data_IF_868905953522
#
_entry.id   IF_868905953522
#
_cell.length_a   1.000
_cell.length_b   1.000
_cell.length_c   1.000
_cell.angle_alpha   90.00
_cell.angle_beta   90.00
_cell.angle_gamma   90.00
#
_symmetry.space_group_name_H-M   'P 1'
#
loop_
_entity.id
_entity.type
_entity.pdbx_description
1 polymer ?
#
# COMPACT_ATOMS: atom_id res chain seq x y z
N UNK A 1 18.31 -0.61 -8.82
CA UNK A 1 18.24 -2.31 -8.67
C UNK A 1 17.26 -2.84 -8.82
N UNK A 2 16.74 -3.40 -9.90
CA UNK A 2 15.39 -3.94 -10.16
C UNK A 2 15.28 -5.28 -8.68
N UNK A 3 14.26 -5.01 -8.24
CA UNK A 3 14.24 -6.28 -7.05
C UNK A 3 12.87 -7.20 -7.25
N UNK A 4 12.49 -8.02 -7.33
CA UNK A 4 11.87 -9.14 -7.80
C UNK A 4 11.57 -9.98 -6.75
N UNK A 5 10.83 -10.59 -6.38
CA UNK A 5 10.01 -11.96 -5.58
C UNK A 5 9.56 -12.91 -6.46
N UNK A 6 9.84 -13.91 -5.89
CA UNK A 6 9.60 -15.42 -6.28
C UNK A 6 8.08 -15.33 -6.24
N UNK A 7 7.63 -15.70 -7.04
CA UNK A 7 5.79 -16.07 -6.82
C UNK A 7 5.49 -17.23 -5.90
N UNK A 8 6.65 -18.04 -5.87
CA UNK A 8 6.42 -19.32 -5.75
C UNK A 8 6.22 -19.49 -3.70
N UNK A 9 7.43 -18.88 -3.58
CA UNK A 9 7.84 -18.83 -2.11
C UNK A 9 8.00 -17.42 -1.71
N UNK A 10 7.91 -16.15 -2.21
CA UNK A 10 8.01 -14.87 -1.89
C UNK A 10 9.37 -14.37 -1.35
N UNK A 11 10.22 -15.24 -1.68
CA UNK A 11 11.31 -15.01 -1.24
C UNK A 11 12.39 -13.69 -2.67
N UNK A 12 12.82 -12.80 -1.79
CA UNK A 12 13.53 -11.59 -2.72
C UNK A 12 14.68 -12.06 -3.49
N UNK A 13 14.78 -12.00 -4.81
CA UNK A 13 15.62 -12.14 -5.61
C UNK A 13 16.07 -10.76 -6.17
N UNK A 14 17.36 -10.81 -6.85
CA UNK A 14 18.60 -10.38 -7.58
C UNK A 14 17.94 -10.89 -9.28
N UNK A 15 17.92 -9.78 -9.91
CA UNK A 15 17.82 -10.24 -11.28
C UNK A 15 18.78 -11.13 -12.50
N UNK A 16 19.94 -10.94 -11.87
CA UNK A 16 20.62 -12.19 -12.38
C UNK A 16 20.75 -13.76 -11.73
N UNK A 17 19.34 -14.10 -11.14
CA UNK A 17 19.63 -15.59 -10.54
C UNK A 17 18.81 -15.95 -11.48
N UNK A 18 19.41 -17.34 -12.34
CA UNK A 18 18.60 -18.26 -13.10
C UNK A 18 17.73 -19.07 -12.05
N UNK A 19 18.15 -19.43 -11.05
CA UNK A 19 16.95 -20.16 -9.75
C UNK A 19 16.59 -19.27 -8.71
N UNK A 20 15.50 -19.34 -8.08
CA UNK A 20 15.19 -19.05 -6.76
C UNK A 20 16.08 -19.49 -5.62
N UNK A 21 17.03 -18.90 -4.77
CA UNK A 21 17.66 -18.77 -3.53
C UNK A 21 16.88 -19.59 -2.76
N UNK A 22 15.52 -19.35 -2.45
CA UNK A 22 14.95 -20.04 -1.54
C UNK A 22 14.18 -21.16 -2.01
N UNK A 23 13.43 -21.49 -3.19
CA UNK A 23 12.87 -22.81 -3.51
C UNK A 23 13.89 -23.82 -4.74
N UNK A 24 14.17 -23.06 -4.95
CA UNK A 24 15.36 -23.12 -6.23
C UNK A 24 14.23 -23.79 -7.44
N UNK A 25 13.39 -23.12 -7.66
CA UNK A 25 12.82 -23.26 -8.95
C UNK A 25 13.48 -22.39 -9.93
N UNK A 26 13.92 -22.49 -11.39
CA UNK A 26 14.00 -22.05 -12.33
C UNK A 26 13.23 -20.95 -12.35
N UNK A 27 14.03 -19.45 -12.61
CA UNK A 27 13.38 -18.39 -12.88
C UNK A 27 13.16 -17.78 -13.90
N UNK A 28 11.56 -17.35 -14.40
CA UNK A 28 11.12 -16.78 -15.70
C UNK A 28 11.20 -15.39 -15.37
N UNK A 29 11.77 -14.05 -16.33
CA UNK A 29 11.57 -13.14 -16.19
C UNK A 29 10.15 -12.25 -17.21
N UNK A 30 10.12 -13.30 -17.97
CA UNK A 30 8.82 -12.80 -18.90
C UNK A 30 8.45 -13.40 -19.25
N UNK A 31 7.71 -13.46 -20.91
CA UNK A 31 6.82 -14.66 -21.39
C UNK A 31 5.32 -15.27 -20.33
N UNK A 32 4.43 -16.21 -20.94
CA UNK A 32 3.82 -16.62 -20.51
C UNK A 32 3.78 -17.41 -19.04
N UNK A 33 5.26 -17.77 -19.20
CA UNK A 33 5.40 -18.62 -17.92
C UNK A 33 6.41 -17.82 -17.25
N UNK A 34 6.21 -16.64 -16.74
CA UNK A 34 6.35 -15.45 -16.13
C UNK A 34 6.49 -15.91 -14.36
N UNK A 35 7.25 -16.35 -13.02
CA UNK A 35 7.33 -16.76 -12.35
C UNK A 35 7.93 -15.64 -10.99
N UNK A 36 7.96 -14.19 -11.35
CA UNK A 36 8.16 -13.41 -10.72
C UNK A 36 7.20 -12.32 -10.22
N UNK A 37 7.28 -11.72 -9.46
CA UNK A 37 6.72 -10.38 -8.43
C UNK A 37 7.42 -9.22 -9.25
N UNK A 38 6.91 -8.74 -9.98
CA UNK A 38 7.88 -7.28 -10.07
C UNK A 38 7.44 -5.95 -9.80
N UNK A 39 5.75 -6.12 -10.09
CA UNK A 39 4.90 -5.31 -10.04
C UNK A 39 3.97 -5.52 -8.47
N UNK A 40 3.15 -4.48 -7.76
CA UNK A 40 2.65 -4.74 -7.05
C UNK A 40 0.97 -4.73 -7.77
N UNK A 41 -0.05 -5.71 -7.99
CA UNK A 41 -1.15 -6.04 -8.86
C UNK A 41 -2.13 -5.82 -7.46
N UNK A 42 -2.27 -4.78 -7.60
CA UNK A 42 -3.73 -4.98 -6.20
C UNK A 42 -4.97 -5.94 -6.53
N UNK A 43 -5.66 -6.37 -5.46
CA UNK A 43 -6.48 -7.22 -5.67
C UNK A 43 -7.96 -7.09 -4.08
N UNK A 44 -7.29 -6.02 -3.16
CA UNK A 44 -7.87 -6.17 -2.38
C UNK A 44 -7.66 -4.25 -1.60
N UNK A 45 -8.38 -3.83 -1.22
CA UNK A 45 -8.18 -2.53 -0.10
C UNK A 45 -8.39 -3.02 1.06
N UNK A 46 -7.54 -2.44 2.10
CA UNK A 46 -7.17 -2.77 3.32
C UNK A 46 -7.85 -1.17 4.38
N UNK A 47 -7.98 -1.72 5.20
CA UNK A 47 -8.17 -0.38 6.42
C UNK A 47 -7.44 -1.32 7.70
N UNK A 48 -6.26 -0.39 7.82
CA UNK A 48 -5.07 -1.07 8.65
C UNK A 48 -5.21 0.05 9.69
N UNK A 49 -5.14 1.56 9.79
CA UNK A 49 -5.21 2.13 11.27
C UNK A 49 -6.78 2.73 11.68
N UNK A 50 -6.80 2.37 12.80
CA UNK A 50 -7.92 2.24 13.48
C UNK A 50 -8.03 3.61 13.82
N UNK A 51 -9.00 4.60 13.51
CA UNK A 51 -9.15 6.45 13.62
C UNK A 51 -8.53 6.56 12.02
N UNK A 52 -7.80 5.83 11.41
CA UNK A 52 -7.07 6.96 9.92
C UNK A 52 -8.59 6.86 9.22
N UNK A 53 -8.19 7.20 7.60
CA UNK A 53 -9.03 7.76 6.95
C UNK A 53 -8.35 6.86 5.68
N UNK A 54 -7.39 6.49 5.98
CA UNK A 54 -6.03 5.73 4.54
C UNK A 54 -7.24 4.20 4.57
N UNK A 55 -7.41 4.40 3.34
CA UNK A 55 -7.47 2.77 2.58
C UNK A 55 -6.08 2.76 1.49
N UNK A 56 -5.51 1.59 1.73
CA UNK A 56 -4.76 1.02 0.66
C UNK A 56 -4.79 -0.07 -0.04
N UNK A 57 -4.39 -0.05 -0.94
CA UNK A 57 -4.69 -1.69 -2.23
C UNK A 57 -3.44 -2.62 -1.77
N UNK A 58 -3.80 -3.17 -1.54
CA UNK A 58 -3.31 -4.51 -1.11
C UNK A 58 -3.34 -5.62 -2.39
N UNK A 59 -1.97 -6.58 -1.77
CA UNK A 59 -2.50 -8.35 -2.68
C UNK A 59 -2.52 -9.28 -1.54
N UNK A 60 -3.55 -9.94 -1.42
CA UNK A 60 -3.77 -11.50 -0.66
C UNK A 60 -2.29 -11.79 -0.76
N UNK A 61 -1.74 -12.49 0.23
CA UNK A 61 -0.82 -13.19 0.11
C UNK A 61 -1.28 -14.63 0.74
N UNK A 62 -1.85 -14.70 2.13
CA UNK A 62 -2.57 -15.66 2.47
C UNK A 62 -3.58 -15.51 2.95
N UNK A 63 -5.02 -16.42 3.31
CA UNK A 63 -5.77 -16.29 3.88
C UNK A 63 -6.05 -17.22 5.61
N UNK A 64 -6.75 -16.70 6.47
CA UNK A 64 -6.81 -17.57 7.62
C UNK A 64 -8.06 -17.19 7.91
N UNK A 65 -8.66 -17.77 8.82
CA UNK A 65 -10.02 -17.81 9.63
C UNK A 65 -10.51 -16.56 9.55
N UNK A 66 -9.60 -15.75 10.86
CA UNK A 66 -9.79 -14.55 10.93
C UNK A 66 -9.28 -13.16 10.18
N UNK A 67 -8.24 -13.88 9.45
CA UNK A 67 -6.83 -12.71 9.53
C UNK A 67 -6.26 -13.09 8.08
N UNK A 68 -6.34 -12.10 7.11
CA UNK A 68 -5.46 -12.38 6.03
C UNK A 68 -4.25 -11.74 5.95
N UNK A 69 -3.23 -12.50 5.73
CA UNK A 69 -2.12 -11.74 5.27
C UNK A 69 -2.11 -11.08 4.08
N UNK A 70 -1.35 -9.47 3.66
CA UNK A 70 -1.26 -8.69 3.05
C UNK A 70 -0.03 -8.13 2.49
N UNK A 71 0.23 -7.98 1.07
CA UNK A 71 1.58 -7.19 0.75
C UNK A 71 0.90 -5.73 -0.13
N UNK A 72 1.10 -4.24 0.26
CA UNK A 72 1.11 -3.22 0.06
C UNK A 72 2.61 -2.96 -0.49
N UNK A 73 3.42 -3.71 -0.40
CA UNK A 73 4.69 -3.24 -1.32
C UNK A 73 5.09 -4.70 -1.68
N UNK A 74 6.08 -4.62 -2.76
CA UNK A 74 7.07 -5.75 -3.07
C UNK A 74 7.73 -5.98 -1.56
N UNK A 75 8.02 -5.18 -1.25
CA UNK A 75 8.75 -5.57 0.06
C UNK A 75 8.42 -6.87 1.06
N UNK A 76 7.24 -6.41 1.35
CA UNK A 76 5.87 -7.25 2.43
C UNK A 76 5.80 -7.77 2.01
N UNK A 77 6.33 -9.16 0.17
CA UNK A 77 5.73 -10.18 0.20
C UNK A 77 6.57 -11.43 1.17
N UNK A 78 7.89 -11.14 1.24
CA UNK A 78 8.78 -11.61 2.76
C UNK A 78 8.14 -12.10 4.20
N UNK A 79 7.14 -10.75 4.42
CA UNK A 79 6.78 -10.46 6.02
C UNK A 79 5.65 -9.89 5.87
N UNK A 80 4.50 -10.44 5.42
CA UNK A 80 3.30 -9.73 4.87
C UNK A 80 2.51 -9.07 6.40
N UNK A 81 1.92 -7.87 5.62
CA UNK A 81 1.05 -7.13 7.26
C UNK A 81 -0.39 -8.64 7.20
N UNK A 82 -0.47 -8.50 8.84
CA UNK A 82 -1.60 -8.91 9.38
C UNK A 82 -2.71 -8.08 9.28
N UNK A 83 -3.74 -8.25 8.94
CA UNK A 83 -4.92 -7.53 8.74
C UNK A 83 -6.32 -8.26 8.95
N UNK A 84 -6.95 -8.06 9.94
CA UNK A 84 -8.69 -8.31 9.98
C UNK A 84 -9.05 -8.31 8.52
N UNK A 85 -10.06 -9.65 8.58
CA UNK A 85 -10.68 -9.88 7.59
C UNK A 85 -12.08 -8.89 7.52
N UNK A 86 -12.37 -8.48 8.76
CA UNK A 86 -14.18 -7.33 8.68
C UNK A 86 -12.80 -6.18 8.40
N UNK A 87 -11.74 -5.98 7.65
CA UNK A 87 -11.27 -4.63 7.83
C UNK A 87 -10.63 -4.44 6.03
N UNK A 88 -10.83 -5.86 5.44
CA UNK A 88 -10.40 -6.14 3.84
C UNK A 88 -11.86 -5.94 2.96
N UNK A 89 -11.60 -5.31 2.06
CA UNK A 89 -12.25 -5.09 0.84
C UNK A 89 -12.16 -5.46 -0.25
N UNK A 90 -13.22 -5.71 -1.44
CA UNK A 90 -13.07 -6.01 -2.86
C UNK A 90 -12.03 -4.89 -3.67
N UNK A 91 -11.00 -5.07 -4.19
CA UNK A 91 -10.38 -3.81 -4.64
C UNK A 91 -11.14 -3.06 -5.36
N UNK A 92 -11.34 -1.92 -5.83
CA UNK A 92 -12.14 -1.29 -6.83
C UNK A 92 -11.63 0.61 -6.84
N UNK A 93 -10.92 0.80 -7.97
CA UNK A 93 -10.18 1.72 -8.04
C UNK A 93 -10.99 3.49 -7.85
N UNK A 94 -12.29 3.15 -8.53
CA UNK A 94 -12.88 4.74 -8.23
C UNK A 94 -13.29 5.22 -6.68
N UNK A 95 -13.73 4.17 -6.21
CA UNK A 95 -13.46 4.45 -4.60
C UNK A 95 -12.24 4.97 -3.66
N UNK A 96 -11.60 4.09 -4.65
CA UNK A 96 -10.21 4.78 -3.51
C UNK A 96 -9.51 6.30 -4.01
N UNK A 97 -9.87 6.22 -5.28
CA UNK A 97 -9.64 7.53 -5.94
C UNK A 97 -10.44 8.85 -5.39
N UNK A 98 -11.55 8.45 -5.34
CA UNK A 98 -12.47 9.15 -4.73
C UNK A 98 -12.13 9.85 -3.30
N UNK A 99 -12.05 8.31 -2.25
CA UNK A 99 -11.76 8.89 -0.94
C UNK A 99 -10.33 9.75 -0.74
N UNK A 100 -9.04 9.33 -2.08
CA UNK A 100 -7.82 9.93 -1.56
C UNK A 100 -8.12 11.97 -2.68
N UNK A 101 -8.77 12.08 -3.20
CA UNK A 101 -9.06 13.58 -3.42
C UNK A 101 -9.89 14.42 -2.58
N UNK A 102 -10.97 13.75 -1.97
CA UNK A 102 -11.67 14.21 -0.76
C UNK A 102 -10.74 14.25 0.19
N UNK A 103 -9.75 13.22 0.39
CA UNK A 103 -8.33 13.85 1.92
C UNK A 103 -7.78 15.24 1.56
N UNK A 104 -7.40 14.88 0.03
CA UNK A 104 -6.74 15.94 -0.50
C UNK A 104 -6.99 17.06 -0.43
N UNK A 105 -8.78 17.56 -0.66
CA UNK A 105 -9.20 18.98 -0.57
C UNK A 105 -9.34 18.90 0.93
N UNK A 106 -9.42 18.34 1.45
CA UNK A 106 -9.62 18.45 2.96
C UNK A 106 -8.25 19.16 3.66
N UNK A 107 -7.16 18.43 3.49
CA UNK A 107 -5.81 18.89 3.41
C UNK A 107 -5.48 20.42 3.14
N UNK A 108 -5.79 20.80 1.57
CA UNK A 108 -6.10 21.62 1.18
C UNK A 108 -6.65 23.12 1.94
N UNK A 109 -7.88 22.76 1.96
CA UNK A 109 -9.06 23.43 2.83
C UNK A 109 -8.10 24.09 4.53
N UNK A 110 -7.90 22.61 5.12
CA UNK A 110 -7.38 23.20 6.32
C UNK A 110 -6.27 24.25 6.17
N UNK A 111 -5.29 24.21 4.78
CA UNK A 111 -4.06 24.53 5.28
C UNK A 111 -4.59 25.80 4.69
N UNK A 112 -5.70 26.11 4.04
CA UNK A 112 -6.40 27.50 4.02
C UNK A 112 -7.00 27.96 4.76
N UNK A 113 -7.51 27.51 5.45
CA UNK A 113 -7.81 28.20 7.22
C UNK A 113 -6.98 28.47 8.04
N UNK A 114 -5.85 27.99 8.11
CA UNK A 114 -3.99 28.15 9.68
C UNK A 114 -3.54 29.24 8.56
N UNK A 115 -3.60 29.48 7.29
CA UNK A 115 -3.21 30.43 6.85
C UNK A 115 -4.14 31.83 6.65
N UNK A 116 -4.86 31.33 6.41
CA UNK A 116 -6.12 32.81 7.16
C UNK A 116 -6.25 33.24 8.71
N UNK A 117 -6.18 32.33 9.20
CA UNK A 117 -6.26 32.48 10.74
C UNK A 117 -4.98 32.81 11.09
N UNK A 118 -3.90 33.18 10.21
CA UNK A 118 -2.53 33.47 11.08
C UNK A 118 -2.73 34.97 10.24
N UNK A 119 -3.12 34.94 9.64
CA UNK A 119 -3.03 36.11 8.96
C UNK A 119 -3.77 37.54 9.77
N UNK A 120 -4.93 37.02 10.27
CA UNK A 120 -5.87 37.57 11.06
C UNK A 120 -4.84 37.83 12.30
N UNK A 121 -4.48 36.90 13.27
CA UNK A 121 -3.38 36.84 14.30
C UNK A 121 -2.50 38.14 14.01
N UNK A 122 -1.49 38.06 12.91
CA UNK A 122 -0.78 39.24 12.69
C UNK A 122 -1.39 40.61 12.74
N UNK A 123 -2.66 41.08 12.80
CA UNK A 123 -3.36 42.26 12.74
C UNK A 123 -3.61 42.73 14.34
N UNK A 124 -3.57 42.07 15.30
CA UNK A 124 -4.00 42.04 16.73
C UNK A 124 -2.70 43.08 17.07
N UNK A 125 -3.30 44.06 17.99
CA UNK A 125 -2.69 44.93 18.55
C UNK A 125 -2.53 44.73 20.05
N UNK A 126 -1.26 44.72 20.58
CA UNK A 126 -1.01 44.68 22.14
C UNK A 126 -1.47 44.76 23.18
N UNK A 127 -2.29 44.17 24.54
CA UNK A 127 -3.28 44.92 25.41
C UNK A 127 -2.48 46.18 25.60
N UNK A 128 -3.42 47.07 26.49
CA UNK A 128 -2.59 48.65 26.83
C UNK A 128 -3.12 48.46 28.15
#
# INVERSE_FOLDING_TARGET
MDRIICAGCHTWLTPDLSHCSGCNNAIFLDGDNKNIIDRIQPNCLIYRYDGSDILEPAVIVKESKVNVKVATKLQEYAAPVVVSKKNVYAFNQTILSAIQSLRNERTATIMRYDQLIQSHWQHLQPYQ
#
